data_IF_805967801836
#
_entry.id   IF_805967801836
#
_cell.length_a   1.000
_cell.length_b   1.000
_cell.length_c   1.000
_cell.angle_alpha   90.00
_cell.angle_beta   90.00
_cell.angle_gamma   90.00
#
_symmetry.space_group_name_H-M   'P 1'
#
loop_
_entity.id
_entity.type
_entity.pdbx_description
1 polymer ?
#
# COMPACT_ATOMS: atom_id res chain seq x y z
N UNK A 1 -10.55 -17.62 18.25
CA UNK A 1 -9.37 -17.19 18.82
C UNK A 1 -8.58 -17.04 17.52
N UNK A 2 -8.66 -15.60 17.40
CA UNK A 2 -7.88 -14.97 16.09
C UNK A 2 -9.01 -14.75 14.99
N UNK A 3 -9.80 -14.07 14.79
CA UNK A 3 -10.84 -13.79 13.88
C UNK A 3 -10.98 -13.30 12.07
N UNK A 4 -9.78 -13.36 11.52
CA UNK A 4 -9.70 -12.53 10.45
C UNK A 4 -8.03 -12.86 10.00
N UNK A 5 -8.14 -13.65 9.07
CA UNK A 5 -7.43 -14.05 8.10
C UNK A 5 -8.34 -13.74 6.84
N UNK A 6 -8.29 -12.69 6.00
CA UNK A 6 -8.81 -12.47 4.79
C UNK A 6 -7.92 -12.29 4.22
N UNK A 7 -7.19 -13.72 3.23
CA UNK A 7 -6.67 -13.64 2.41
C UNK A 7 -7.30 -13.76 0.93
N UNK A 8 -8.74 -13.40 0.94
CA UNK A 8 -9.66 -13.95 0.12
C UNK A 8 -10.72 -12.71 -0.41
N UNK A 9 -10.39 -12.22 -1.44
CA UNK A 9 -11.49 -12.40 -2.54
C UNK A 9 -10.88 -11.26 -3.88
N UNK A 10 -10.85 -12.18 -4.90
CA UNK A 10 -10.13 -11.61 -5.98
C UNK A 10 -9.31 -10.09 -6.18
N UNK A 11 -8.91 -9.42 -5.85
CA UNK A 11 -7.37 -8.34 -5.96
C UNK A 11 -6.42 -8.87 -5.14
N UNK A 12 -6.51 -9.54 -4.42
CA UNK A 12 -5.22 -10.60 -4.26
C UNK A 12 -4.47 -11.14 -5.21
N UNK A 13 -4.59 -11.55 -5.91
CA UNK A 13 -3.99 -12.44 -7.23
C UNK A 13 -3.18 -11.08 -8.18
N UNK A 14 -4.29 -10.37 -8.17
CA UNK A 14 -3.89 -9.11 -9.19
C UNK A 14 -2.87 -8.32 -8.93
N UNK A 15 -2.96 -8.08 -7.69
CA UNK A 15 -1.45 -7.69 -6.62
C UNK A 15 -0.30 -8.50 -6.98
N UNK A 16 -0.68 -9.92 -6.31
CA UNK A 16 0.06 -10.69 -6.81
C UNK A 16 0.93 -11.04 -8.12
N UNK A 17 -0.05 -10.42 -9.01
CA UNK A 17 0.81 -10.58 -11.02
C UNK A 17 1.14 -9.42 -10.95
N UNK A 18 0.78 -8.19 -10.58
CA UNK A 18 1.37 -6.69 -10.78
C UNK A 18 3.00 -6.81 -9.66
N UNK A 19 3.07 -7.48 -8.39
CA UNK A 19 4.59 -7.42 -8.04
C UNK A 19 5.02 -8.81 -8.62
N UNK A 20 4.83 -9.63 -9.20
CA UNK A 20 5.52 -10.24 -9.82
C UNK A 20 6.09 -10.11 -11.35
N UNK A 21 5.06 -9.49 -11.81
CA UNK A 21 5.45 -8.77 -13.08
C UNK A 21 6.80 -7.40 -13.19
N UNK A 22 6.53 -6.66 -11.98
CA UNK A 22 7.49 -5.22 -11.63
C UNK A 22 8.86 -6.14 -11.05
N UNK A 23 8.63 -7.48 -9.84
CA UNK A 23 9.67 -8.14 -8.90
C UNK A 23 10.12 -9.34 -9.99
N UNK A 24 9.51 -9.99 -10.34
CA UNK A 24 10.08 -11.32 -11.16
C UNK A 24 9.99 -12.60 -9.93
N UNK A 25 9.46 -12.22 -8.63
CA UNK A 25 9.89 -13.40 -7.82
C UNK A 25 8.74 -13.28 -6.71
N UNK A 26 7.76 -14.70 -5.99
CA UNK A 26 6.40 -14.73 -5.83
C UNK A 26 6.59 -13.87 -4.49
N UNK A 27 5.66 -13.64 -4.22
CA UNK A 27 5.38 -12.30 -2.96
C UNK A 27 5.21 -12.93 -1.51
N UNK A 28 6.35 -12.98 -1.08
CA UNK A 28 6.47 -13.86 0.60
C UNK A 28 5.66 -12.69 1.41
N UNK A 29 5.56 -13.00 2.71
CA UNK A 29 4.74 -12.27 3.53
C UNK A 29 5.87 -10.82 4.26
N UNK A 30 7.23 -11.07 3.66
CA UNK A 30 7.53 -9.64 3.66
C UNK A 30 7.41 -8.41 3.00
N UNK A 31 6.86 -9.15 1.35
CA UNK A 31 6.45 -8.35 0.32
C UNK A 31 5.46 -7.50 0.60
N UNK A 32 4.55 -8.05 1.09
CA UNK A 32 3.04 -7.41 1.52
C UNK A 32 3.04 -6.52 2.83
N UNK A 33 3.92 -6.76 3.45
CA UNK A 33 4.46 -5.96 4.29
C UNK A 33 5.15 -4.43 4.15
N UNK A 34 6.11 -4.57 3.11
CA UNK A 34 6.26 -3.60 2.46
C UNK A 34 5.65 -2.64 1.91
N UNK A 35 4.73 -3.06 1.05
CA UNK A 35 4.59 -2.81 -0.16
C UNK A 35 3.10 -2.05 0.81
N UNK A 36 2.43 -2.45 2.35
CA UNK A 36 1.37 -1.88 2.51
C UNK A 36 2.04 -0.64 3.40
N UNK A 37 3.34 -0.77 4.15
CA UNK A 37 4.16 0.23 4.41
C UNK A 37 4.34 1.16 3.74
N UNK A 38 5.35 1.11 2.23
CA UNK A 38 5.05 1.89 1.17
C UNK A 38 4.13 2.66 0.70
N UNK A 39 2.82 2.03 0.72
CA UNK A 39 1.57 2.74 -0.10
C UNK A 39 0.90 4.03 1.54
N UNK A 40 1.50 3.23 2.79
CA UNK A 40 0.60 4.18 4.13
C UNK A 40 1.80 5.48 3.88
N UNK A 41 3.05 5.07 3.88
CA UNK A 41 3.82 6.34 3.89
C UNK A 41 3.43 7.21 2.81
N UNK A 42 3.55 6.89 1.54
CA UNK A 42 2.61 7.66 0.08
C UNK A 42 1.22 7.99 0.46
N UNK A 43 0.43 7.94 0.85
CA UNK A 43 -0.77 8.31 1.89
C UNK A 43 -0.31 9.67 3.00
N UNK A 44 0.58 9.32 3.73
CA UNK A 44 0.78 10.27 4.92
C UNK A 44 1.24 11.44 4.10
N UNK A 45 3.01 11.08 3.17
CA UNK A 45 3.25 12.03 2.72
C UNK A 45 2.26 12.98 2.18
N UNK A 46 1.31 12.30 1.19
CA UNK A 46 0.54 13.28 0.07
C UNK A 46 -0.49 13.91 1.15
N UNK A 47 -0.71 13.64 2.03
CA UNK A 47 -2.23 13.90 3.47
C UNK A 47 -1.11 15.30 3.95
N UNK A 48 0.17 15.55 4.35
CA UNK A 48 0.95 16.49 4.76
C UNK A 48 0.95 17.31 3.60
N UNK A 49 1.37 17.05 2.37
CA UNK A 49 1.66 17.85 1.39
C UNK A 49 0.65 18.83 0.87
N UNK A 50 -0.38 17.69 1.06
CA UNK A 50 -2.36 18.71 0.66
C UNK A 50 -2.43 19.96 1.55
N UNK A 51 -1.95 19.29 2.88
CA UNK A 51 -2.35 20.61 4.40
C UNK A 51 -1.64 21.64 4.27
N UNK A 52 0.07 21.35 3.89
CA UNK A 52 0.85 22.04 3.96
C UNK A 52 0.17 23.40 2.85
N UNK A 53 0.15 22.67 1.17
CA UNK A 53 -0.58 22.99 0.41
C UNK A 53 -2.04 23.78 0.77
N UNK A 54 -2.82 23.89 1.11
CA UNK A 54 -3.89 24.43 1.79
C UNK A 54 -3.52 25.51 2.71
N UNK A 55 -2.66 25.09 3.99
CA UNK A 55 -2.83 25.95 4.59
C UNK A 55 -1.34 27.44 4.45
N UNK A 56 -0.64 27.39 2.97
CA UNK A 56 0.63 27.90 3.02
C UNK A 56 -0.21 28.70 1.74
N UNK A 57 -0.91 28.24 0.51
CA UNK A 57 -1.15 28.48 -0.62
C UNK A 57 -2.33 29.26 -0.47
N UNK A 58 -3.84 29.05 0.14
CA UNK A 58 -4.81 29.59 0.42
C UNK A 58 -4.63 29.65 1.97
N UNK A 59 -4.66 31.35 2.38
CA UNK A 59 -4.69 32.10 3.80
C UNK A 59 -6.41 32.41 3.49
#
# INVERSE_FOLDING_TARGET
MNLFPIPVLDGGHLVFHAWEAVTGRPPGDGAVRVLMAAGLSLLLTLMVWAIANDLVLCP
#
